data_IF_303110452978
#
_entry.id   IF_303110452978
#
_cell.length_a   1.000
_cell.length_b   1.000
_cell.length_c   1.000
_cell.angle_alpha   90.00
_cell.angle_beta   90.00
_cell.angle_gamma   90.00
#
_symmetry.space_group_name_H-M   'P 1'
#
loop_
_entity.id
_entity.type
_entity.pdbx_description
1 polymer ?
#
# COMPACT_ATOMS: atom_id res chain seq x y z
N UNK A 1 13.32 4.16 11.61
CA UNK A 1 12.49 2.87 11.79
C UNK A 1 11.32 3.52 10.80
N UNK A 2 10.29 2.92 9.56
CA UNK A 2 9.61 3.40 8.72
C UNK A 2 8.22 3.10 9.39
N UNK A 3 7.31 3.62 9.41
CA UNK A 3 6.71 3.75 10.33
C UNK A 3 5.25 2.29 9.23
N UNK A 4 5.88 2.41 8.25
CA UNK A 4 5.01 1.74 7.03
C UNK A 4 5.45 -0.29 7.46
N UNK A 5 5.11 -0.65 8.14
CA UNK A 5 5.01 -2.24 8.05
C UNK A 5 5.24 -2.93 6.42
N UNK A 6 5.75 -4.03 6.82
CA UNK A 6 6.34 -5.10 5.74
C UNK A 6 4.84 -5.47 4.63
N UNK A 7 3.99 -5.64 5.59
CA UNK A 7 2.50 -6.31 4.82
C UNK A 7 2.36 -4.81 4.03
N UNK A 8 2.16 -3.53 4.66
CA UNK A 8 1.76 -2.33 3.79
C UNK A 8 2.88 -2.00 2.49
N UNK A 9 3.99 -2.37 2.73
CA UNK A 9 5.04 -2.46 1.97
C UNK A 9 4.71 -2.89 0.61
N UNK A 10 4.31 -4.02 1.01
CA UNK A 10 4.18 -5.21 -0.39
C UNK A 10 3.12 -4.72 -0.78
N UNK A 11 1.37 -4.46 -0.24
CA UNK A 11 0.70 -3.46 -1.13
C UNK A 11 0.60 -2.86 -1.41
N UNK A 12 1.47 -1.51 -1.19
CA UNK A 12 2.53 -0.57 -1.67
C UNK A 12 2.42 -1.18 -3.04
N UNK A 13 3.38 -2.11 -3.25
CA UNK A 13 4.54 -2.49 -4.05
C UNK A 13 3.14 -2.54 -5.76
N UNK A 14 2.45 -3.57 -4.84
CA UNK A 14 1.69 -4.10 -6.31
C UNK A 14 0.70 -2.92 -6.82
N UNK A 15 0.53 -1.72 -5.78
CA UNK A 15 -0.55 -0.80 -6.13
C UNK A 15 0.38 0.18 -7.30
N UNK A 16 1.31 0.08 -6.97
CA UNK A 16 2.97 0.83 -7.96
C UNK A 16 2.86 0.11 -9.55
N UNK A 17 2.97 -0.99 -9.34
CA UNK A 17 2.38 -2.24 -10.55
C UNK A 17 1.38 -1.84 -11.06
N UNK A 18 0.03 -1.11 -10.60
CA UNK A 18 -1.18 -0.90 -11.47
C UNK A 18 -2.29 -2.08 -11.23
N UNK A 19 -1.83 -2.65 -9.81
CA UNK A 19 -2.86 -3.92 -9.47
C UNK A 19 -4.08 -2.88 -8.44
N UNK A 20 -5.31 -3.71 -8.78
CA UNK A 20 -6.38 -3.46 -8.11
C UNK A 20 -6.35 -4.54 -6.47
N UNK A 21 -7.15 -3.58 -5.84
CA UNK A 21 -7.30 -3.86 -3.69
C UNK A 21 -8.15 -5.74 -4.28
N UNK A 22 -8.27 -6.05 -5.33
CA UNK A 22 -9.11 -7.51 -5.70
C UNK A 22 -8.16 -8.38 -6.08
N UNK A 23 -7.10 -8.22 -6.96
CA UNK A 23 -6.22 -8.59 -7.43
C UNK A 23 -5.02 -8.67 -6.62
N UNK A 24 -5.00 -7.82 -5.92
CA UNK A 24 -3.72 -7.76 -4.33
C UNK A 24 -4.05 -8.92 -3.46
N UNK A 25 -5.56 -9.04 -3.39
CA UNK A 25 -5.96 -9.96 -2.34
C UNK A 25 -5.89 -11.28 -3.09
N UNK A 26 -6.06 -11.46 -3.76
CA UNK A 26 -5.72 -12.66 -4.60
C UNK A 26 -4.02 -13.16 -4.71
N UNK A 27 -3.45 -12.33 -5.15
CA UNK A 27 -2.10 -12.51 -5.40
C UNK A 27 -1.31 -12.71 -3.60
N UNK A 28 -1.92 -12.33 -2.53
CA UNK A 28 -2.00 -12.04 -1.22
C UNK A 28 -2.54 -13.25 -0.54
N UNK A 29 -3.48 -14.01 -1.00
CA UNK A 29 -4.29 -14.94 0.11
C UNK A 29 -5.17 -14.38 0.68
N UNK A 30 -5.49 -13.20 0.25
CA UNK A 30 -6.68 -12.42 1.41
C UNK A 30 -7.47 -11.17 1.43
N UNK A 31 -8.42 -10.80 1.99
CA UNK A 31 -9.70 -10.02 1.38
C UNK A 31 -9.29 -8.87 0.36
N UNK A 32 -10.11 -8.51 -0.28
CA UNK A 32 -9.99 -7.01 -0.63
C UNK A 32 -10.37 -6.40 0.27
N UNK A 33 -11.08 -6.78 1.25
CA UNK A 33 -11.15 -5.68 2.32
C UNK A 33 -9.98 -5.83 3.47
N UNK A 34 -9.25 -6.79 4.03
CA UNK A 34 -8.03 -6.50 4.09
C UNK A 34 -7.16 -5.54 4.00
N UNK A 35 -7.12 -5.77 2.19
CA UNK A 35 -6.54 -5.12 1.54
C UNK A 35 -6.36 -3.49 1.74
N UNK A 36 -7.59 -3.31 1.51
CA UNK A 36 -8.07 -1.34 1.79
C UNK A 36 -8.14 -1.36 3.04
N UNK A 37 -7.67 -1.93 4.03
CA UNK A 37 -7.71 -1.69 5.12
C UNK A 37 -6.20 -1.19 5.54
N UNK A 38 -5.15 -2.46 5.17
CA UNK A 38 -3.56 -1.97 5.18
C UNK A 38 -3.35 -0.72 4.37
N UNK A 39 -4.38 -0.45 3.16
CA UNK A 39 -4.22 0.67 2.58
C UNK A 39 -4.54 2.35 3.42
N UNK A 40 -5.15 2.27 4.29
CA UNK A 40 -5.78 3.13 5.00
C UNK A 40 -5.51 3.40 6.21
N UNK A 41 -4.54 2.69 6.38
CA UNK A 41 -3.75 2.18 7.52
C UNK A 41 -2.17 3.30 7.13
N UNK A 42 -1.53 2.49 5.79
CA UNK A 42 -0.56 3.06 5.42
C UNK A 42 -0.78 4.58 5.06
N UNK A 43 -1.78 5.28 4.39
CA UNK A 43 -2.57 6.26 4.18
C UNK A 43 -2.50 7.27 5.34
N UNK A 44 -2.62 6.61 6.72
CA UNK A 44 -2.65 7.37 7.94
C UNK A 44 -1.22 7.62 7.95
N UNK A 45 -0.09 6.52 8.16
CA UNK A 45 1.20 6.47 8.55
C UNK A 45 1.90 7.69 7.70
N UNK A 46 1.03 7.85 6.14
CA UNK A 46 2.27 8.43 5.79
C UNK A 46 1.87 9.76 5.61
N UNK A 47 0.51 10.40 5.91
CA UNK A 47 -0.01 11.35 5.88
C UNK A 47 -0.70 11.88 4.67
N UNK A 48 -1.62 10.87 3.89
CA UNK A 48 -1.62 11.12 2.62
C UNK A 48 -3.44 11.05 2.37
N UNK A 49 -4.06 11.14 1.60
CA UNK A 49 -5.34 10.73 1.39
C UNK A 49 -6.01 10.27 0.23
N UNK A 50 -4.71 10.32 -0.89
CA UNK A 50 -5.19 9.92 -2.28
C UNK A 50 -3.91 8.54 -1.89
N UNK A 51 -4.75 7.30 -3.23
CA UNK A 51 -3.50 5.78 -3.35
C UNK A 51 -2.72 6.49 -3.92
N UNK A 52 -3.20 7.32 -5.09
CA UNK A 52 -1.99 7.62 -5.79
C UNK A 52 -0.89 8.70 -5.12
N UNK A 53 -0.94 9.22 -4.16
CA UNK A 53 -0.55 10.34 -3.33
C UNK A 53 0.23 8.99 -2.49
N UNK A 54 -0.08 7.92 -1.85
CA UNK A 54 0.73 6.72 -1.38
C UNK A 54 1.69 6.19 -1.95
N UNK A 55 1.13 6.09 -3.18
CA UNK A 55 2.35 5.18 -4.29
C UNK A 55 3.69 6.58 -4.33
N UNK A 56 3.18 7.76 -4.82
CA UNK A 56 4.79 8.65 -4.90
C UNK A 56 4.80 8.71 -3.29
N UNK A 57 4.35 9.15 -2.19
CA UNK A 57 4.96 8.93 -1.05
C UNK A 57 5.81 7.55 -0.86
N UNK A 58 5.27 7.29 -1.10
CA UNK A 58 6.42 5.51 -0.91
C UNK A 58 7.31 5.41 -1.42
N UNK A 59 7.24 6.10 -3.04
CA UNK A 59 8.67 5.88 -3.97
C UNK A 59 9.70 7.25 -3.85
N UNK A 60 8.78 8.57 -2.97
CA UNK A 60 10.00 9.28 -2.68
C UNK A 60 10.59 9.31 -1.19
N UNK A 61 9.69 8.46 -0.62
CA UNK A 61 10.78 8.29 0.98
C UNK A 61 11.45 6.78 0.63
N UNK A 62 11.75 6.40 -0.36
CA UNK A 62 12.56 4.70 -0.65
C UNK A 62 11.72 3.49 0.02
N UNK A 63 10.67 3.29 0.64
CA UNK A 63 9.63 2.63 0.96
C UNK A 63 9.56 1.89 0.15
N UNK A 64 9.35 1.94 -1.61
CA UNK A 64 9.24 1.07 -2.62
C UNK A 64 10.04 1.46 -3.68
N UNK A 65 10.46 0.96 -4.37
CA UNK A 65 11.54 0.91 -5.56
C UNK A 65 11.01 0.88 -6.82
#
# INVERSE_FOLDING_TARGET
MSAVTPREREIIGWMAAGKTAAEIGAILAISPITVNTHIANAKAKLGVFKETALVAAALRNGIIR
#
